data_IF_564382727724
#
_entry.id   IF_564382727724
#
_cell.length_a   1.000
_cell.length_b   1.000
_cell.length_c   1.000
_cell.angle_alpha   90.00
_cell.angle_beta   90.00
_cell.angle_gamma   90.00
#
_symmetry.space_group_name_H-M   'P 1'
#
loop_
_entity.id
_entity.type
_entity.pdbx_description
1 polymer ?
#
# COMPACT_ATOMS: atom_id res chain seq x y z
N UNK A 1 -21.23 -13.53 -1.32
CA UNK A 1 -19.96 -12.93 -1.22
C UNK A 1 -19.93 -12.22 0.29
N UNK A 2 -18.62 -12.53 0.49
CA UNK A 2 -18.54 -12.12 2.21
C UNK A 2 -17.21 -10.67 2.40
N UNK A 3 -17.58 -10.09 3.26
CA UNK A 3 -16.60 -8.61 3.66
C UNK A 3 -15.50 -9.65 4.47
N UNK A 4 -14.60 -9.63 4.53
CA UNK A 4 -13.64 -10.52 5.54
C UNK A 4 -12.58 -8.92 5.95
N UNK A 5 -12.34 -9.31 7.24
CA UNK A 5 -11.36 -8.68 7.16
C UNK A 5 -10.04 -8.97 7.28
N UNK A 6 -9.24 -7.89 6.80
CA UNK A 6 -7.70 -8.13 7.19
C UNK A 6 -6.93 -7.69 8.00
N UNK A 7 -6.08 -8.30 8.63
CA UNK A 7 -5.49 -7.46 10.09
C UNK A 7 -4.00 -7.52 9.83
N UNK A 8 -2.93 -6.51 9.96
CA UNK A 8 -1.76 -6.67 9.96
C UNK A 8 -0.70 -7.73 11.21
N UNK A 9 -0.14 -8.63 10.78
CA UNK A 9 0.10 -9.38 11.65
C UNK A 9 1.75 -9.30 12.16
N UNK A 10 2.41 -7.84 11.15
CA UNK A 10 3.31 -7.32 10.74
C UNK A 10 4.36 -6.70 11.93
N UNK A 11 5.36 -7.70 12.58
CA UNK A 11 5.83 -7.57 13.96
C UNK A 11 6.58 -6.07 14.00
N UNK A 12 7.12 -5.99 12.71
CA UNK A 12 7.87 -4.64 12.53
C UNK A 12 6.93 -3.20 13.13
N UNK A 13 5.74 -3.29 13.11
CA UNK A 13 4.79 -2.14 13.53
C UNK A 13 3.69 -2.73 14.76
N UNK A 14 3.71 -1.78 15.42
CA UNK A 14 2.52 -2.09 16.54
C UNK A 14 1.59 -0.67 17.05
N UNK A 15 0.97 -0.71 16.64
CA UNK A 15 -0.44 0.19 17.51
C UNK A 15 -0.75 0.13 18.40
N UNK A 16 -0.42 0.61 19.89
CA UNK A 16 0.14 1.01 20.88
C UNK A 16 -1.52 1.45 21.26
N UNK A 17 -1.50 2.32 21.11
CA UNK A 17 -3.39 2.66 21.52
C UNK A 17 -4.20 3.46 20.51
N UNK A 18 -5.39 3.70 20.37
CA UNK A 18 -5.82 4.64 19.82
C UNK A 18 -7.23 5.52 19.91
N UNK A 19 -7.55 7.16 19.57
CA UNK A 19 -8.38 8.02 20.09
C UNK A 19 -8.44 8.74 20.62
N UNK A 20 -9.81 9.17 20.11
CA UNK A 20 -9.55 11.36 20.42
C UNK A 20 -9.19 11.84 19.28
N UNK A 21 -8.83 10.99 18.05
CA UNK A 21 -9.09 11.40 16.62
C UNK A 21 -6.91 11.11 16.26
N UNK A 22 -6.68 10.43 17.48
CA UNK A 22 -5.34 10.21 17.33
C UNK A 22 -4.70 8.58 17.22
N UNK A 23 -3.67 8.40 16.87
CA UNK A 23 -3.34 6.99 17.37
C UNK A 23 -1.24 6.99 17.65
N UNK A 24 -1.71 5.84 18.94
CA UNK A 24 -0.21 5.96 19.47
C UNK A 24 0.62 4.53 18.52
N UNK A 25 1.37 4.60 17.96
CA UNK A 25 2.27 3.69 17.13
C UNK A 25 3.69 3.68 17.02
N UNK A 26 4.14 2.29 17.10
CA UNK A 26 5.73 2.03 17.01
C UNK A 26 6.00 1.46 16.07
N UNK A 27 7.30 1.86 15.29
CA UNK A 27 7.87 1.28 13.92
C UNK A 27 9.19 1.21 14.03
N UNK A 28 9.86 -0.14 13.84
CA UNK A 28 10.94 0.79 13.52
C UNK A 28 11.86 0.70 15.32
N UNK A 29 11.18 0.69 16.29
CA UNK A 29 11.49 0.88 17.74
C UNK A 29 11.28 2.40 17.78
N UNK A 30 10.84 2.97 16.88
CA UNK A 30 10.27 4.85 17.05
C UNK A 30 8.73 4.47 17.34
N UNK A 31 8.08 5.36 18.77
CA UNK A 31 7.10 5.27 19.13
C UNK A 31 6.87 7.09 18.46
N UNK A 32 5.80 7.18 18.16
CA UNK A 32 5.07 8.36 17.64
C UNK A 32 3.62 8.16 17.88
N UNK A 33 3.10 9.63 17.83
CA UNK A 33 1.36 9.81 17.94
C UNK A 33 1.24 10.73 16.39
N UNK A 34 -0.01 10.04 15.26
CA UNK A 34 -0.48 10.67 14.50
C UNK A 34 -1.94 10.83 14.33
N UNK A 35 -2.23 11.83 13.72
CA UNK A 35 -3.61 12.09 13.81
C UNK A 35 -3.93 10.99 12.56
N UNK A 36 -5.58 10.82 13.11
CA UNK A 36 -6.21 9.32 13.10
C UNK A 36 -7.76 9.80 13.12
N UNK A 37 -8.38 10.64 12.18
CA UNK A 37 -9.71 11.32 12.37
C UNK A 37 -10.93 10.00 12.48
N UNK A 38 -10.17 8.69 12.05
CA UNK A 38 -11.69 8.04 12.42
C UNK A 38 -11.57 7.07 13.66
N UNK A 39 -10.41 7.43 14.66
CA UNK A 39 -10.47 6.85 16.22
C UNK A 39 -11.39 8.08 16.89
N UNK A 40 -12.50 7.83 16.52
CA UNK A 40 -13.68 8.75 17.24
C UNK A 40 -13.59 8.04 18.56
N UNK A 41 -13.40 6.92 19.15
CA UNK A 41 -13.35 6.24 20.49
C UNK A 41 -11.78 7.17 21.37
N UNK A 42 -12.60 7.36 23.15
CA UNK A 42 -11.62 7.44 23.77
C UNK A 42 -10.46 6.47 23.86
N UNK A 43 -9.46 7.43 24.04
CA UNK A 43 -8.10 6.54 24.25
C UNK A 43 -8.30 5.93 25.19
N UNK A 44 -7.27 4.53 25.38
CA UNK A 44 -7.57 3.41 25.98
C UNK A 44 -6.43 3.66 27.20
N UNK A 45 -4.95 4.29 26.89
CA UNK A 45 -3.88 4.04 27.79
C UNK A 45 -4.07 5.54 28.66
N UNK A 46 -3.06 5.26 30.19
CA UNK A 46 -2.64 6.48 30.58
C UNK A 46 -2.19 7.82 29.67
N UNK A 47 -2.24 9.05 29.84
CA UNK A 47 -1.61 10.14 29.31
C UNK A 47 -0.16 9.82 29.31
N UNK A 48 0.30 8.93 30.37
CA UNK A 48 2.13 9.02 30.76
C UNK A 48 2.44 7.77 29.25
N UNK A 49 1.40 6.97 29.37
CA UNK A 49 1.88 5.74 27.92
C UNK A 49 2.04 7.16 26.52
N UNK A 50 1.37 8.01 26.05
CA UNK A 50 1.16 8.75 24.98
C UNK A 50 2.61 9.90 24.91
N UNK A 51 2.87 10.31 26.68
CA UNK A 51 3.76 11.32 26.35
C UNK A 51 5.53 10.37 26.16
N UNK A 52 5.34 8.76 26.03
CA UNK A 52 6.94 8.31 25.90
C UNK A 52 6.76 8.49 24.34
N UNK A 53 5.93 8.88 23.69
CA UNK A 53 5.88 9.31 22.60
C UNK A 53 7.38 10.39 21.73
N UNK A 54 8.42 10.07 20.78
CA UNK A 54 8.97 10.82 20.64
C UNK A 54 9.14 11.53 19.18
N UNK A 55 8.09 11.20 18.76
CA UNK A 55 7.39 12.32 17.52
C UNK A 55 5.98 12.07 18.11
N UNK A 56 4.99 13.42 17.18
CA UNK A 56 4.19 13.76 16.98
C UNK A 56 3.73 14.57 15.96
N UNK A 57 2.87 14.04 15.20
CA UNK A 57 2.53 14.80 13.74
C UNK A 57 1.15 15.87 13.95
N UNK A 58 1.53 17.31 13.87
CA UNK A 58 0.99 18.21 14.33
C UNK A 58 0.35 18.65 13.26
N UNK A 59 -1.38 18.72 12.96
CA UNK A 59 -2.17 19.48 12.21
C UNK A 59 -2.30 21.20 12.13
N UNK A 60 -1.69 21.89 11.37
CA UNK A 60 -1.65 22.90 11.80
C UNK A 60 -1.36 23.59 10.56
N UNK A 61 -1.18 24.81 9.80
CA UNK A 61 -1.30 25.19 8.55
C UNK A 61 -2.03 24.89 6.97
N UNK A 62 -1.07 25.16 6.37
CA UNK A 62 -1.46 24.34 4.84
C UNK A 62 -1.05 23.06 5.04
N UNK A 63 0.13 22.82 5.73
CA UNK A 63 0.66 21.05 5.67
C UNK A 63 1.10 21.54 6.63
N UNK A 64 1.17 20.09 7.48
CA UNK A 64 1.38 19.77 8.97
C UNK A 64 2.82 19.37 9.23
N UNK A 65 3.25 19.33 10.77
CA UNK A 65 4.63 19.26 10.62
C UNK A 65 4.36 18.52 11.67
N UNK A 66 6.18 17.57 11.50
CA UNK A 66 6.36 17.18 13.15
C UNK A 66 6.73 17.52 14.02
N UNK A 67 6.78 17.48 15.40
CA UNK A 67 7.39 17.99 16.51
C UNK A 67 8.21 16.56 16.85
N UNK A 68 9.61 16.85 16.90
CA UNK A 68 10.54 15.87 17.45
C UNK A 68 10.69 16.00 19.01
N UNK A 69 11.07 14.88 19.54
CA UNK A 69 11.47 15.32 20.98
C UNK A 69 13.02 14.52 21.38
N UNK A 70 13.89 14.96 22.55
CA UNK A 70 14.95 14.34 22.83
C UNK A 70 15.71 13.92 21.39
N UNK A 71 16.46 12.93 21.62
CA UNK A 71 17.36 11.93 20.60
C UNK A 71 16.73 11.38 19.39
N UNK A 72 15.28 11.99 19.17
CA UNK A 72 14.34 11.21 17.92
C UNK A 72 15.17 11.26 16.87
N UNK A 73 15.32 9.79 16.26
CA UNK A 73 15.91 9.95 14.94
C UNK A 73 15.10 10.63 13.59
N UNK A 74 15.76 11.23 12.79
CA UNK A 74 15.04 12.11 11.45
C UNK A 74 14.51 10.82 10.42
N UNK A 75 15.54 10.03 10.13
CA UNK A 75 15.65 8.74 9.34
C UNK A 75 15.64 7.15 10.33
N UNK A 76 14.78 6.07 10.38
CA UNK A 76 15.70 4.70 10.81
C UNK A 76 15.08 3.98 10.33
N UNK A 77 15.14 2.67 10.39
CA UNK A 77 14.51 1.51 9.21
C UNK A 77 13.76 0.65 10.47
N UNK A 78 12.78 -0.41 9.68
CA UNK A 78 12.23 -1.41 9.73
C UNK A 78 12.72 -2.18 8.94
N UNK A 79 12.06 -3.73 9.17
CA UNK A 79 12.29 -5.15 8.69
C UNK A 79 10.71 -5.34 8.87
N UNK A 80 10.33 -6.74 7.50
CA UNK A 80 9.69 -7.41 7.06
C UNK A 80 10.55 -8.59 6.23
N UNK A 81 10.60 -9.96 7.43
CA UNK A 81 11.13 -10.73 6.88
C UNK A 81 13.04 -10.34 6.76
N UNK A 82 13.41 -10.40 5.84
CA UNK A 82 14.80 -10.25 5.06
C UNK A 82 14.80 -8.81 4.08
N UNK A 83 13.09 -8.29 4.35
CA UNK A 83 13.52 -6.91 3.99
C UNK A 83 13.63 -6.12 4.78
N UNK A 84 14.26 -4.63 4.04
CA UNK A 84 14.64 -3.31 4.90
C UNK A 84 14.35 -2.20 4.82
N UNK A 85 13.32 -1.45 4.97
CA UNK A 85 12.64 -0.59 4.82
C UNK A 85 12.96 0.80 5.39
N UNK A 86 13.96 1.73 4.80
CA UNK A 86 14.16 3.00 5.68
C UNK A 86 12.68 3.91 5.27
N UNK A 87 12.74 4.62 6.47
CA UNK A 87 11.57 5.38 7.40
C UNK A 87 11.99 6.97 7.44
N UNK A 88 11.64 7.56 7.44
CA UNK A 88 11.50 9.47 7.74
C UNK A 88 10.26 9.95 7.93
N UNK A 89 10.82 11.00 8.57
CA UNK A 89 9.86 12.24 8.80
C UNK A 89 9.97 13.00 7.71
N UNK A 90 8.83 13.13 6.74
CA UNK A 90 8.60 13.95 6.06
C UNK A 90 7.96 15.43 6.34
N UNK A 91 8.64 16.60 5.74
CA UNK A 91 8.09 17.67 5.63
C UNK A 91 6.87 17.62 4.86
N UNK A 92 5.22 17.91 5.67
CA UNK A 92 4.22 18.15 4.95
C UNK A 92 3.60 17.04 4.86
N UNK A 93 3.80 16.11 5.28
CA UNK A 93 3.42 14.70 5.25
C UNK A 93 3.29 14.10 6.25
N UNK A 94 2.08 13.38 7.05
CA UNK A 94 1.82 12.32 8.10
C UNK A 94 2.68 10.89 7.99
N UNK A 95 2.60 10.59 7.06
CA UNK A 95 3.48 9.61 6.09
C UNK A 95 4.99 9.03 6.84
N UNK A 96 5.77 8.16 6.96
CA UNK A 96 6.83 7.80 6.89
C UNK A 96 7.53 6.59 6.19
N UNK A 97 6.78 6.28 4.91
CA UNK A 97 7.66 5.78 3.99
C UNK A 97 6.75 4.50 4.17
N UNK A 98 6.05 3.93 4.74
CA UNK A 98 5.16 2.33 4.89
C UNK A 98 4.12 2.56 5.43
N UNK A 99 3.23 1.48 5.30
CA UNK A 99 1.75 1.49 5.52
C UNK A 99 1.51 -0.04 5.94
N UNK A 100 1.85 -0.09 7.41
CA UNK A 100 1.76 -1.52 7.82
C UNK A 100 0.76 -2.56 7.63
N UNK A 101 -0.49 -1.45 7.48
CA UNK A 101 -1.85 -1.93 7.26
C UNK A 101 -2.08 -3.04 5.63
N UNK A 102 -1.27 -2.56 5.31
CA UNK A 102 -1.01 -3.62 3.54
C UNK A 102 -0.03 -4.87 4.17
N UNK A 103 0.02 -5.39 5.14
CA UNK A 103 1.07 -6.44 4.99
C UNK A 103 0.12 -7.82 5.04
N UNK A 104 -1.06 -7.97 5.18
CA UNK A 104 -2.00 -9.24 4.39
C UNK A 104 -1.76 -9.64 3.37
N UNK A 105 -1.97 -8.20 2.18
CA UNK A 105 -1.92 -8.36 1.02
C UNK A 105 -0.02 -8.71 0.61
N UNK A 106 0.71 -8.29 0.81
CA UNK A 106 2.02 -8.60 0.83
C UNK A 106 2.14 -10.16 1.17
N UNK A 107 1.92 -10.83 2.55
CA UNK A 107 1.50 -11.51 2.71
C UNK A 107 1.48 -12.67 2.04
N UNK A 108 0.29 -12.57 1.41
CA UNK A 108 -1.08 -12.82 0.31
C UNK A 108 -0.06 -13.12 -1.21
N UNK A 109 0.94 -12.07 -1.48
CA UNK A 109 1.92 -12.23 -2.71
C UNK A 109 2.63 -13.30 -2.42
N UNK A 110 3.61 -13.13 -0.78
CA UNK A 110 4.69 -13.71 -0.61
C UNK A 110 4.29 -15.54 -1.12
N UNK A 111 3.11 -15.59 -0.25
CA UNK A 111 2.12 -17.20 -0.31
C UNK A 111 2.19 -17.81 -1.27
N UNK A 112 3.12 -16.69 -2.59
CA UNK A 112 2.57 -17.35 -3.81
C UNK A 112 3.80 -17.34 -5.03
N UNK A 113 5.02 -17.68 -4.26
CA UNK A 113 6.80 -17.91 -5.07
C UNK A 113 6.06 -18.25 -6.15
N UNK A 114 6.50 -17.38 -7.47
CA UNK A 114 6.59 -17.93 -8.84
C UNK A 114 8.15 -18.83 -8.74
N UNK A 115 8.21 -20.01 -9.27
CA UNK A 115 9.42 -20.50 -9.71
C UNK A 115 9.30 -21.11 -11.17
N UNK A 116 8.68 -19.82 -12.06
CA UNK A 116 8.76 -20.11 -13.66
C UNK A 116 9.96 -19.04 -13.95
N UNK A 117 10.71 -19.71 -15.39
CA UNK A 117 11.55 -19.01 -16.08
C UNK A 117 11.15 -19.04 -17.53
N UNK A 118 11.13 -17.53 -17.92
CA UNK A 118 10.80 -16.53 -17.25
C UNK A 118 9.68 -15.84 -16.17
N UNK A 119 10.06 -15.22 -15.31
CA UNK A 119 9.27 -14.75 -14.17
C UNK A 119 8.20 -14.23 -14.77
N UNK A 120 6.97 -14.42 -14.18
CA UNK A 120 5.46 -13.32 -14.80
C UNK A 120 5.74 -12.28 -14.12
N UNK A 121 5.54 -11.62 -14.88
CA UNK A 121 5.16 -9.84 -15.06
C UNK A 121 3.90 -9.88 -13.62
N UNK A 122 4.51 -8.84 -13.26
CA UNK A 122 3.49 -8.06 -11.78
C UNK A 122 3.84 -6.51 -12.34
N UNK A 123 2.19 -5.86 -12.48
CA UNK A 123 2.28 -4.01 -12.03
C UNK A 123 1.91 -4.24 -10.74
N UNK A 124 3.12 -2.91 -10.81
CA UNK A 124 2.24 -2.23 -9.23
C UNK A 124 2.01 -0.44 -9.53
N UNK A 125 0.92 -0.31 -9.43
CA UNK A 125 0.50 1.30 -9.75
C UNK A 125 0.15 2.01 -8.50
N UNK A 126 0.89 3.20 -8.65
CA UNK A 126 1.09 3.92 -7.24
C UNK A 126 1.79 3.25 -6.09
N UNK A 127 2.93 2.79 -6.20
CA UNK A 127 3.74 1.65 -5.97
C UNK A 127 4.31 2.51 -4.78
N UNK A 128 4.36 3.50 -4.28
CA UNK A 128 5.23 5.03 -3.27
C UNK A 128 6.52 4.32 -3.23
N UNK A 129 6.68 3.92 -1.93
CA UNK A 129 8.27 3.78 -1.49
C UNK A 129 8.56 1.80 -1.52
N UNK A 130 7.58 1.33 -2.66
CA UNK A 130 8.10 0.20 -3.03
C UNK A 130 7.69 -1.12 -2.10
N UNK A 131 7.66 -1.19 -0.92
CA UNK A 131 7.11 -2.38 -0.23
C UNK A 131 6.25 -3.30 -0.56
N UNK A 132 5.30 -3.29 -1.38
CA UNK A 132 4.65 -4.09 -2.43
C UNK A 132 5.39 -4.62 -3.30
N UNK A 133 6.61 -3.71 -4.27
CA UNK A 133 7.40 -4.22 -5.17
C UNK A 133 8.44 -4.80 -4.65
N UNK A 134 8.71 -4.81 -3.60
CA UNK A 134 10.12 -5.63 -2.87
C UNK A 134 9.85 -7.24 -2.58
N UNK A 135 8.56 -7.03 -1.70
CA UNK A 135 7.57 -8.52 -1.46
C UNK A 135 7.44 -9.60 -2.69
N UNK A 136 7.04 -8.79 -3.60
CA UNK A 136 6.62 -9.36 -5.36
C UNK A 136 8.22 -9.84 -5.98
N UNK A 137 8.96 -9.31 -5.85
CA UNK A 137 10.07 -9.16 -6.56
C UNK A 137 10.91 -10.60 -5.77
N UNK A 138 10.58 -10.68 -4.08
CA UNK A 138 11.68 -12.04 -3.84
C UNK A 138 11.06 -13.07 -3.66
N UNK A 139 9.11 -12.78 -4.04
CA UNK A 139 8.43 -14.08 -4.15
C UNK A 139 8.53 -14.15 -5.90
N UNK A 140 9.48 -14.06 -6.95
CA UNK A 140 9.92 -14.12 -7.87
C UNK A 140 9.25 -13.99 -9.08
N UNK A 141 8.36 -12.33 -8.88
CA UNK A 141 8.25 -11.70 -10.15
C UNK A 141 8.86 -10.49 -10.39
N UNK A 142 8.63 -10.73 -11.80
CA UNK A 142 9.20 -9.71 -12.78
C UNK A 142 8.11 -8.64 -12.52
N UNK A 143 8.93 -7.25 -12.18
CA UNK A 143 8.13 -6.12 -11.03
C UNK A 143 7.94 -4.58 -12.16
N UNK A 144 7.00 -4.36 -12.55
CA UNK A 144 6.90 -3.24 -13.09
C UNK A 144 6.35 -2.15 -12.07
N UNK A 145 7.08 -1.00 -11.01
CA UNK A 145 6.49 -0.45 -10.29
C UNK A 145 6.54 1.30 -10.96
N UNK A 146 4.77 1.54 -10.97
CA UNK A 146 4.87 2.92 -11.48
C UNK A 146 4.65 3.90 -10.42
N UNK A 147 5.06 4.60 -9.99
CA UNK A 147 4.93 6.15 -8.94
C UNK A 147 4.78 7.60 -10.02
N UNK A 148 3.77 8.20 -9.94
CA UNK A 148 4.16 9.53 -10.33
C UNK A 148 5.54 10.55 -9.46
N UNK A 149 5.23 10.11 -8.32
CA UNK A 149 6.80 10.65 -7.69
C UNK A 149 7.46 10.40 -7.79
N UNK A 150 8.72 11.35 -8.09
CA UNK A 150 10.49 11.00 -8.45
C UNK A 150 10.51 10.82 -6.77
N UNK A 151 10.68 11.36 -6.00
CA UNK A 151 10.91 11.06 -4.33
C UNK A 151 10.63 9.81 -3.89
N UNK A 152 9.47 9.56 -4.14
CA UNK A 152 9.31 7.96 -3.94
C UNK A 152 9.49 6.81 -4.43
N UNK A 153 9.54 6.65 -5.75
CA UNK A 153 10.62 5.99 -6.82
C UNK A 153 11.77 5.71 -5.98
N UNK A 154 12.89 6.97 -5.75
CA UNK A 154 13.84 6.84 -5.87
C UNK A 154 14.22 6.65 -3.79
N UNK A 155 13.05 6.70 -3.06
CA UNK A 155 13.30 5.59 -1.54
C UNK A 155 12.72 4.38 -2.03
N UNK A 156 12.07 4.11 -3.28
CA UNK A 156 11.73 2.43 -3.28
C UNK A 156 13.12 1.73 -4.02
N UNK A 157 13.64 2.65 -4.63
CA UNK A 157 15.20 2.11 -4.89
C UNK A 157 16.66 1.95 -3.73
N UNK A 158 16.06 3.11 -2.89
CA UNK A 158 16.75 2.79 -1.75
C UNK A 158 16.91 1.62 -0.71
N UNK A 159 15.15 1.71 -0.54
CA UNK A 159 14.59 -0.31 -0.04
C UNK A 159 15.47 -1.42 -0.49
N UNK A 160 15.17 -1.51 -1.99
CA UNK A 160 15.79 -2.22 -2.93
C UNK A 160 17.30 -2.58 -2.59
N UNK A 161 17.95 -1.31 -2.35
CA UNK A 161 19.01 -1.56 -2.01
C UNK A 161 19.35 -1.76 -0.60
N UNK A 162 18.84 -1.65 0.36
CA UNK A 162 18.58 -1.60 1.96
C UNK A 162 18.49 -3.49 2.33
N UNK A 163 17.67 -3.77 1.07
CA UNK A 163 17.11 -4.94 0.43
C UNK A 163 18.13 -6.31 0.48
N UNK A 164 19.42 -5.71 0.10
CA UNK A 164 20.33 -6.58 -0.93
C UNK A 164 19.29 -7.05 -1.86
N UNK A 165 18.19 -6.63 -2.91
CA UNK A 165 17.56 -6.97 -3.95
C UNK A 165 18.12 -6.03 -5.32
N UNK A 166 19.76 -6.04 -4.70
CA UNK A 166 19.74 -4.83 -6.53
C UNK A 166 19.69 -6.05 -8.01
N UNK A 167 19.88 -7.17 -7.81
CA UNK A 167 19.79 -8.27 -8.85
C UNK A 167 18.24 -8.88 -9.00
N UNK A 168 17.49 -8.21 -8.11
CA UNK A 168 16.36 -8.53 -8.91
C UNK A 168 15.73 -7.40 -9.64
N UNK A 169 14.97 -8.02 -10.57
CA UNK A 169 14.00 -7.60 -11.75
C UNK A 169 13.18 -6.20 -11.30
N UNK A 170 13.06 -5.31 -11.06
CA UNK A 170 12.64 -4.43 -10.76
C UNK A 170 12.80 -3.01 -11.50
N UNK A 171 11.74 -3.43 -12.84
CA UNK A 171 11.48 -1.53 -13.32
C UNK A 171 10.66 -0.56 -13.02
N UNK A 172 11.52 0.68 -12.62
CA UNK A 172 10.81 1.73 -11.61
C UNK A 172 10.85 2.24 -13.01
N UNK A 173 9.72 2.95 -12.83
CA UNK A 173 8.95 4.25 -13.58
C UNK A 173 8.29 5.23 -12.86
N UNK A 174 8.54 6.49 -13.33
CA UNK A 174 8.35 7.85 -13.08
C UNK A 174 7.26 8.32 -13.85
N UNK A 175 5.85 8.21 -13.50
CA UNK A 175 4.72 8.34 -14.42
C UNK A 175 3.60 8.35 -14.19
N UNK A 176 2.59 9.29 -14.84
CA UNK A 176 0.84 8.97 -14.18
C UNK A 176 0.78 7.84 -14.70
N UNK A 177 -0.08 7.13 -13.75
CA UNK A 177 -0.58 5.53 -13.92
C UNK A 177 -2.02 5.43 -15.30
N UNK A 178 -2.20 6.53 -15.46
CA UNK A 178 -3.06 6.40 -16.30
C UNK A 178 -2.49 6.48 -18.04
N UNK A 179 -1.54 7.12 -18.19
CA UNK A 179 0.10 7.63 -18.99
C UNK A 179 0.54 6.15 -19.36
N UNK A 180 0.96 5.84 -18.26
CA UNK A 180 1.86 4.48 -18.56
C UNK A 180 0.64 3.27 -18.97
N UNK A 181 -0.05 3.08 -18.58
CA UNK A 181 -1.33 2.04 -18.78
C UNK A 181 -1.67 2.17 -20.14
N UNK A 182 -2.47 3.11 -20.73
CA UNK A 182 -2.48 3.16 -22.51
C UNK A 182 -1.15 2.83 -23.37
N UNK A 183 0.14 3.64 -22.43
CA UNK A 183 1.09 3.19 -23.39
C UNK A 183 1.58 2.27 -23.13
N UNK A 184 1.60 1.76 -22.72
CA UNK A 184 1.68 -0.39 -22.50
C UNK A 184 0.43 -1.09 -23.11
N UNK A 185 -0.38 -0.49 -22.94
CA UNK A 185 -1.78 -1.01 -23.88
C UNK A 185 -1.05 -0.46 -25.20
N UNK A 186 -0.71 0.33 -25.45
CA UNK A 186 -0.41 0.84 -26.93
C UNK A 186 0.79 -0.01 -27.28
N UNK A 187 1.76 -0.68 -27.04
CA UNK A 187 2.96 -1.52 -27.18
C UNK A 187 2.29 -2.99 -27.15
N UNK A 188 1.52 -3.58 -26.45
CA UNK A 188 0.70 -5.03 -26.40
C UNK A 188 1.43 -5.61 -25.35
N UNK A 189 1.87 -4.71 -24.28
CA UNK A 189 2.31 -5.58 -23.14
C UNK A 189 0.85 -6.10 -22.32
N UNK A 190 1.36 -7.34 -21.92
CA UNK A 190 0.42 -7.99 -20.68
C UNK A 190 1.64 -8.08 -19.38
N UNK A 191 0.48 -8.47 -18.29
CA UNK A 191 0.87 -8.33 -17.03
C UNK A 191 0.47 -9.83 -16.52
N UNK A 192 0.50 -10.51 -15.49
CA UNK A 192 0.43 -11.81 -15.03
C UNK A 192 -0.45 -11.31 -13.86
N UNK A 193 -0.08 -10.18 -13.00
CA UNK A 193 -1.17 -9.78 -11.49
C UNK A 193 -0.81 -8.25 -12.13
N UNK A 194 -1.71 -7.44 -11.17
CA UNK A 194 -1.72 -6.36 -10.82
C UNK A 194 -2.11 -6.01 -9.94
N UNK A 195 -1.11 -4.76 -9.32
CA UNK A 195 -1.68 -4.03 -7.69
C UNK A 195 -2.02 -2.57 -8.07
N UNK A 196 -3.04 -2.16 -7.67
CA UNK A 196 -3.20 -0.71 -7.40
C UNK A 196 -3.33 -0.16 -6.10
N UNK A 197 -2.45 0.87 -5.41
CA UNK A 197 -2.94 1.39 -4.56
C UNK A 197 -3.78 3.16 -4.80
N UNK A 198 -4.67 3.49 -5.08
CA UNK A 198 -4.41 4.58 -5.57
C UNK A 198 -4.93 5.86 -4.48
N UNK A 199 -4.59 6.83 -4.66
CA UNK A 199 -4.87 7.92 -2.90
C UNK A 199 -5.98 8.58 -3.81
N UNK A 200 -6.58 9.25 -2.49
CA UNK A 200 -8.03 9.81 -3.16
C UNK A 200 -7.62 11.17 -3.76
N UNK A 201 -6.45 11.59 -3.66
CA UNK A 201 -6.36 12.90 -4.42
C UNK A 201 -4.92 12.59 -4.92
N UNK A 202 -4.24 12.81 -6.28
CA UNK A 202 -2.87 13.34 -6.57
C UNK A 202 -2.28 13.79 -7.81
N UNK A 203 -1.47 14.18 -8.35
CA UNK A 203 -1.07 14.59 -8.81
C UNK A 203 0.04 14.10 -9.90
N UNK A 204 -0.23 13.84 -11.51
CA UNK A 204 1.47 13.18 -12.16
C UNK A 204 2.14 13.87 -12.11
N UNK A 205 3.35 13.59 -12.77
CA UNK A 205 4.79 14.23 -12.96
C UNK A 205 4.39 15.27 -13.60
N UNK A 206 3.52 15.99 -14.64
CA UNK A 206 3.49 16.81 -15.63
C UNK A 206 2.55 17.73 -14.98
N UNK A 207 1.52 17.20 -13.72
CA UNK A 207 0.51 18.17 -13.49
C UNK A 207 -1.00 17.93 -13.63
N UNK A 208 -1.18 16.54 -14.39
CA UNK A 208 -2.04 15.51 -14.34
C UNK A 208 -2.75 15.68 -13.49
N UNK A 209 -3.92 15.76 -13.01
CA UNK A 209 -5.23 15.86 -12.02
C UNK A 209 -5.41 14.48 -11.42
N UNK A 210 -5.32 13.65 -10.57
CA UNK A 210 -5.95 12.34 -9.97
C UNK A 210 -6.88 12.55 -9.15
N UNK A 211 -8.21 11.88 -9.24
CA UNK A 211 -9.15 11.97 -7.89
C UNK A 211 -9.82 10.56 -8.00
N UNK A 212 -9.95 9.70 -7.26
CA UNK A 212 -10.73 8.54 -6.88
C UNK A 212 -12.26 8.01 -8.01
N UNK A 213 -12.36 8.61 -7.47
CA UNK A 213 -14.03 9.21 -8.10
C UNK A 213 -14.38 9.12 -8.88
N UNK A 214 -13.74 9.70 -9.96
CA UNK A 214 -13.53 10.36 -11.15
C UNK A 214 -12.82 9.13 -12.14
N UNK A 215 -11.30 8.93 -11.38
CA UNK A 215 -10.53 8.14 -12.53
C UNK A 215 -10.26 6.50 -12.51
N UNK A 216 -10.86 6.21 -11.32
CA UNK A 216 -10.65 4.70 -10.83
C UNK A 216 -11.03 3.50 -11.82
N UNK A 217 -12.59 4.36 -11.98
CA UNK A 217 -13.30 3.27 -13.09
C UNK A 217 -12.59 3.15 -14.09
N UNK A 218 -12.03 4.06 -15.39
CA UNK A 218 -11.48 4.07 -16.11
C UNK A 218 -10.00 3.64 -16.29
N UNK A 219 -9.13 3.80 -15.42
CA UNK A 219 -8.54 3.02 -14.65
C UNK A 219 -8.14 1.43 -14.96
N UNK A 220 -8.95 0.70 -14.37
CA UNK A 220 -9.65 -0.59 -14.01
C UNK A 220 -9.82 -0.79 -15.27
N UNK A 221 -10.35 -0.06 -16.43
CA UNK A 221 -10.85 -0.36 -17.97
C UNK A 221 -9.83 -0.79 -18.68
N UNK A 222 -8.83 0.50 -18.36
CA UNK A 222 -7.28 0.22 -19.48
C UNK A 222 -6.55 -0.95 -18.43
N UNK A 223 -6.60 -1.06 -17.50
CA UNK A 223 -5.66 -2.12 -16.97
C UNK A 223 -6.38 -3.36 -17.27
N UNK A 224 -7.60 -3.78 -17.45
CA UNK A 224 -8.39 -4.73 -17.83
C UNK A 224 -7.21 -4.88 -19.09
N UNK A 225 -7.22 -4.60 -20.18
CA UNK A 225 -6.53 -4.94 -21.78
C UNK A 225 -5.01 -4.81 -21.41
N UNK A 226 -4.34 -5.04 -20.03
CA UNK A 226 -2.95 -5.11 -19.81
C UNK A 226 -3.42 -6.64 -18.97
N UNK A 227 -4.11 -7.08 -18.74
CA UNK A 227 -4.16 -8.76 -18.36
C UNK A 227 -3.94 -9.83 -18.92
N UNK A 228 -3.34 -10.68 -18.92
CA UNK A 228 -2.58 -11.94 -19.70
C UNK A 228 -3.27 -12.73 -19.73
N UNK A 229 -3.54 -13.77 -20.84
CA UNK A 229 -4.50 -15.00 -20.65
C UNK A 229 -4.29 -15.77 -19.43
N UNK A 230 -2.93 -15.60 -19.32
CA UNK A 230 -2.49 -16.54 -17.61
C UNK A 230 -2.52 -15.45 -16.63
N UNK A 231 -3.18 -14.38 -16.48
CA UNK A 231 -3.44 -13.86 -15.13
C UNK A 231 -4.08 -14.19 -13.98
N UNK A 232 -3.14 -14.04 -12.62
CA UNK A 232 -3.41 -14.99 -11.56
C UNK A 232 -4.07 -14.06 -10.74
N UNK A 233 -4.27 -12.86 -10.74
CA UNK A 233 -4.91 -12.09 -9.51
C UNK A 233 -4.84 -10.93 -10.01
N UNK A 234 -5.90 -9.66 -9.82
CA UNK A 234 -5.63 -8.41 -9.53
C UNK A 234 -6.23 -8.05 -8.25
N UNK A 235 -5.46 -6.56 -7.74
CA UNK A 235 -5.07 -6.53 -6.02
C UNK A 235 -5.98 -4.45 -6.23
N UNK A 236 -7.04 -4.62 -5.48
CA UNK A 236 -7.40 -3.04 -5.56
C UNK A 236 -7.29 -2.39 -4.30
N UNK A 237 -6.75 -1.34 -3.73
CA UNK A 237 -6.79 -1.27 -2.29
C UNK A 237 -7.34 0.78 -2.32
N UNK A 238 -8.35 0.91 -1.64
CA UNK A 238 -8.54 2.22 -1.32
C UNK A 238 -8.60 2.54 -0.03
N UNK A 239 -8.37 4.06 -0.33
CA UNK A 239 -8.25 4.91 1.20
C UNK A 239 -9.66 5.20 2.07
N UNK A 240 -10.39 5.45 0.56
CA UNK A 240 -11.77 6.28 0.74
C UNK A 240 -12.63 5.34 1.62
N UNK A 241 -12.85 4.82 3.10
CA UNK A 241 -13.48 4.61 3.65
C UNK A 241 -15.00 4.34 4.05
N UNK A 242 -15.51 5.95 3.50
CA UNK A 242 -16.60 6.86 3.42
C UNK A 242 -17.58 5.58 2.43
N UNK A 243 -17.00 4.51 1.51
CA UNK A 243 -17.48 3.82 0.44
C UNK A 243 -17.75 2.51 1.01
N UNK A 244 -18.32 1.64 0.65
CA UNK A 244 -18.46 0.04 0.83
C UNK A 244 -17.41 -0.55 0.14
N UNK A 245 -17.20 -1.20 1.04
CA UNK A 245 -16.11 -2.55 0.09
C UNK A 245 -16.75 -3.25 -0.70
N UNK A 246 -17.93 -3.57 -0.76
CA UNK A 246 -18.79 -3.42 -2.56
C UNK A 246 -18.37 -3.13 -3.60
N UNK A 247 -18.01 -1.61 -3.73
CA UNK A 247 -17.72 -0.84 -4.85
C UNK A 247 -16.32 -1.51 -5.18
N UNK A 248 -15.23 -2.45 -4.33
CA UNK A 248 -14.32 -2.78 -4.88
C UNK A 248 -14.82 -4.03 -5.84
N UNK A 249 -15.66 -5.05 -4.92
CA UNK A 249 -16.39 -5.96 -6.07
C UNK A 249 -16.53 -5.31 -7.34
N UNK A 250 -17.73 -4.59 -7.08
CA UNK A 250 -18.43 -4.10 -8.51
C UNK A 250 -17.12 -4.28 -9.45
N UNK A 251 -16.12 -3.24 -9.23
CA UNK A 251 -15.26 -2.67 -10.13
C UNK A 251 -14.42 -3.84 -10.34
N UNK A 252 -13.92 -4.67 -9.60
CA UNK A 252 -13.42 -5.90 -10.02
C UNK A 252 -14.56 -7.15 -10.82
N UNK A 253 -15.49 -7.08 -10.87
CA UNK A 253 -16.32 -8.11 -11.09
C UNK A 253 -16.36 -7.54 -12.72
N UNK A 254 -16.63 -6.38 -13.29
CA UNK A 254 -17.19 -5.73 -14.54
C UNK A 254 -15.38 -5.77 -15.39
N UNK A 255 -14.52 -5.50 -14.37
CA UNK A 255 -12.74 -5.53 -15.07
C UNK A 255 -12.56 -7.10 -14.89
N UNK A 256 -12.92 -7.94 -14.28
CA UNK A 256 -12.65 -9.55 -14.66
C UNK A 256 -13.58 -10.68 -15.43
N UNK A 257 -14.92 -9.81 -15.44
CA UNK A 257 -16.08 -10.36 -16.14
C UNK A 257 -15.45 -11.35 -17.79
N UNK A 258 -16.00 -12.76 -17.35
CA UNK A 258 -15.53 -13.79 -18.94
C UNK A 258 -14.30 -14.15 -18.50
N UNK A 259 -13.22 -13.96 -17.55
CA UNK A 259 -11.79 -14.51 -17.42
C UNK A 259 -11.67 -15.91 -16.08
N UNK A 260 -13.10 -15.85 -15.59
CA UNK A 260 -13.70 -16.72 -14.32
C UNK A 260 -13.28 -16.24 -13.10
N UNK A 261 -12.80 -17.48 -12.12
CA UNK A 261 -11.84 -17.04 -10.54
C UNK A 261 -13.34 -16.18 -9.74
N UNK A 262 -12.71 -15.72 -8.78
CA UNK A 262 -13.58 -15.13 -7.77
C UNK A 262 -12.85 -13.62 -6.94
N UNK A 263 -14.17 -13.04 -7.14
CA UNK A 263 -13.99 -11.89 -6.34
C UNK A 263 -13.70 -11.93 -4.62
N UNK A 264 -13.06 -11.72 -4.02
CA UNK A 264 -12.94 -11.35 -2.62
C UNK A 264 -12.58 -9.85 -1.85
N UNK A 265 -13.40 -9.29 -0.80
CA UNK A 265 -13.82 -7.97 -0.71
C UNK A 265 -13.75 -7.94 1.04
N UNK A 266 -13.05 -7.06 0.98
CA UNK A 266 -13.28 -5.96 2.57
C UNK A 266 -12.46 -5.36 3.45
N UNK A 267 -11.93 -5.17 4.56
CA UNK A 267 -10.86 -4.00 4.65
C UNK A 267 -9.77 -4.49 5.75
N UNK A 268 -9.40 -3.29 5.71
CA UNK A 268 -8.04 -3.61 6.33
C UNK A 268 -7.62 -3.07 7.54
N UNK A 269 -6.95 -3.79 9.02
CA UNK A 269 -7.55 -2.85 9.78
C UNK A 269 -5.74 -3.18 10.52
N UNK A 270 -5.91 -2.54 11.96
CA UNK A 270 -4.75 -2.64 12.79
C UNK A 270 -5.01 -2.52 13.78
N UNK A 271 -4.52 -4.03 15.01
CA UNK A 271 -4.92 -4.56 15.95
C UNK A 271 -4.69 -3.52 16.78
N UNK A 272 -4.92 -3.02 17.94
CA UNK A 272 -3.97 -2.69 19.13
C UNK A 272 -3.95 -3.52 20.23
N UNK A 273 -3.05 -3.34 20.57
CA UNK A 273 -2.55 -4.51 21.10
C UNK A 273 -2.90 -4.67 22.64
N UNK A 274 -3.22 -3.58 23.48
CA UNK A 274 -3.69 -3.13 24.96
C UNK A 274 -5.18 -3.95 25.13
N UNK A 275 -5.92 -3.93 24.45
CA UNK A 275 -7.46 -4.37 24.24
C UNK A 275 -7.73 -4.58 22.60
N UNK A 276 -7.41 -5.56 21.89
CA UNK A 276 -7.54 -5.95 20.76
C UNK A 276 -8.59 -4.80 19.49
N UNK A 277 -8.71 -3.44 19.89
CA UNK A 277 -9.77 -2.72 18.90
C UNK A 277 -9.05 -2.94 17.75
N UNK A 278 -9.68 -2.44 16.96
CA UNK A 278 -9.47 -3.07 15.26
C UNK A 278 -9.93 -1.17 15.01
N UNK A 279 -8.69 -0.60 14.33
CA UNK A 279 -8.92 0.39 13.81
C UNK A 279 -8.90 0.31 12.09
N UNK A 280 -9.78 0.31 11.36
CA UNK A 280 -9.99 0.36 10.09
C UNK A 280 -9.11 1.05 9.12
N UNK A 281 -8.41 1.10 8.05
CA UNK A 281 -7.42 1.79 7.92
C UNK A 281 -8.46 1.74 5.91
N UNK A 282 -8.51 1.14 5.02
CA UNK A 282 -8.64 0.69 3.79
C UNK A 282 -9.47 -0.02 3.68
N UNK A 283 -10.23 0.02 2.18
CA UNK A 283 -10.98 -0.96 2.01
C UNK A 283 -9.92 -1.71 0.72
N UNK A 284 -10.08 -3.05 0.96
CA UNK A 284 -9.81 -3.79 -0.48
C UNK A 284 -10.58 -5.02 -1.44
N UNK A 285 -10.18 -5.03 -2.66
CA UNK A 285 -11.04 -6.04 -3.02
C UNK A 285 -9.71 -6.62 -4.05
N UNK A 286 -10.17 -8.46 -4.34
CA UNK A 286 -9.07 -9.03 -4.93
C UNK A 286 -9.40 -9.89 -5.93
N UNK A 287 -9.46 -10.01 -7.31
CA UNK A 287 -9.82 -11.06 -8.05
C UNK A 287 -8.69 -12.26 -8.18
N UNK A 288 -8.99 -13.31 -8.13
CA UNK A 288 -8.28 -14.29 -8.22
C UNK A 288 -8.44 -15.29 -9.18
N UNK A 289 -7.98 -15.81 -10.09
CA UNK A 289 -7.91 -16.73 -11.33
C UNK A 289 -8.59 -17.47 -10.66
N UNK A 290 -9.05 -18.54 -11.34
CA UNK A 290 -9.89 -20.13 -11.02
C UNK A 290 -8.52 -20.83 -11.30
N UNK A 291 -8.64 -21.99 -10.85
CA UNK A 291 -7.99 -23.00 -11.45
C UNK A 291 -7.50 -23.17 -12.41
N UNK A 292 -6.13 -23.52 -13.13
CA UNK A 292 -5.88 -23.43 -14.46
C UNK A 292 -6.34 -25.32 -14.59
N UNK A 293 -7.71 -25.50 -15.58
CA UNK A 293 -7.90 -27.03 -15.80
C UNK A 293 -6.69 -27.15 -17.41
#
# INVERSE_FOLDING_TARGET
MEISLLVSDWEGHRLLDSGDGFKLEEIGGVRMIRSEPKAWWSKSLPAAEWARAVAEHEEGGREGRWKLKGDCPKEWETRLGKLRFQLRFMDNSKQFGVFAEQSPHWQWVADRPQKLEPRPRLLNLFGYTGAASLVAAQAGWHVTHVDASKPAVAWGRRNQELSGMGAEPIRWIIEDAMTFVKREVKRGNQYEAIMLDPPAFGRGPTGEFWKVERDLAPLLRACRELLSPKAQFVILTVYTIDASSILCHNLLEENTRGLGGQVDIGELALRQENNGRLLPLSLWGRWTAGPQG
#
